data_IF_657123479912
#
_entry.id   IF_657123479912
#
_cell.length_a   1.000
_cell.length_b   1.000
_cell.length_c   1.000
_cell.angle_alpha   90.00
_cell.angle_beta   90.00
_cell.angle_gamma   90.00
#
_symmetry.space_group_name_H-M   'P 1'
#
loop_
_entity.id
_entity.type
_entity.pdbx_description
1 polymer ?
#
# COMPACT_ATOMS: atom_id res chain seq x y z
N UNK A 1 26.39 9.47 -7.63
CA UNK A 1 26.29 9.88 -5.75
C UNK A 1 25.72 8.47 -5.48
N UNK A 2 26.41 7.92 -4.69
CA UNK A 2 25.76 6.27 -4.04
C UNK A 2 25.03 7.01 -2.47
N UNK A 3 23.65 6.55 -3.01
CA UNK A 3 22.89 7.17 -1.31
C UNK A 3 23.10 6.02 -0.62
N UNK A 4 22.93 6.38 0.75
CA UNK A 4 23.02 5.68 2.18
C UNK A 4 22.29 6.03 2.77
N UNK A 5 21.82 5.12 4.15
CA UNK A 5 21.11 5.56 4.70
C UNK A 5 19.67 6.31 4.66
N UNK A 6 19.13 5.48 3.73
CA UNK A 6 18.18 6.43 3.34
C UNK A 6 16.57 5.27 3.36
N UNK A 7 15.23 5.48 2.98
CA UNK A 7 14.21 4.57 3.22
C UNK A 7 13.23 5.25 1.95
N UNK A 8 13.07 4.06 1.43
CA UNK A 8 11.98 4.25 -0.07
C UNK A 8 10.93 3.45 0.62
N UNK A 9 10.01 4.08 -0.12
CA UNK A 9 8.57 3.59 0.49
C UNK A 9 7.59 3.53 -1.03
N UNK A 10 7.28 1.95 -1.37
CA UNK A 10 6.15 1.76 -2.72
C UNK A 10 5.15 1.57 -2.55
N UNK A 11 4.44 2.19 -3.22
CA UNK A 11 3.14 2.21 -3.25
C UNK A 11 2.12 0.79 -4.19
N UNK A 12 1.64 -0.12 -3.75
CA UNK A 12 1.32 -1.63 -4.34
C UNK A 12 -0.62 -1.01 -4.27
N UNK A 13 -0.87 -2.28 -3.73
CA UNK A 13 -2.74 -2.36 -3.53
C UNK A 13 -3.13 -3.38 -2.48
N UNK A 14 -4.01 -3.31 -1.73
CA UNK A 14 -4.77 -4.64 -0.98
C UNK A 14 -5.45 -5.25 -1.89
N UNK A 15 -5.57 -5.22 -3.12
CA UNK A 15 -6.02 -5.90 -3.91
C UNK A 15 -5.56 -6.89 -4.83
N UNK A 16 -4.39 -6.85 -4.34
CA UNK A 16 -2.92 -8.39 -4.71
C UNK A 16 -3.57 -8.82 -3.63
N UNK A 17 -3.90 -9.37 -2.64
CA UNK A 17 -4.51 -10.05 -1.13
C UNK A 17 -5.33 -10.59 -1.84
N UNK A 18 -6.58 -10.22 -2.29
CA UNK A 18 -7.79 -10.77 -2.99
C UNK A 18 -8.16 -10.85 -4.14
N UNK A 19 -8.84 -11.56 -4.22
CA UNK A 19 -9.80 -11.46 -5.64
C UNK A 19 -10.73 -10.51 -5.68
N UNK A 20 -10.10 -9.99 -6.86
CA UNK A 20 -11.64 -8.44 -7.58
C UNK A 20 -11.63 -8.66 -8.91
N UNK A 21 -12.87 -8.94 -9.36
CA UNK A 21 -12.97 -8.84 -10.72
C UNK A 21 -12.46 -7.50 -11.49
N UNK A 22 -12.24 -7.93 -12.56
CA UNK A 22 -11.24 -6.85 -13.85
C UNK A 22 -10.19 -6.75 -12.91
N UNK A 23 -9.70 -6.70 -11.95
CA UNK A 23 -8.05 -6.61 -11.37
C UNK A 23 -7.30 -7.10 -11.73
N UNK A 24 -6.98 -7.83 -12.87
CA UNK A 24 -6.01 -8.44 -13.30
C UNK A 24 -4.83 -7.61 -13.34
N UNK A 25 -4.70 -6.90 -14.53
CA UNK A 25 -3.65 -6.16 -14.71
C UNK A 25 -3.29 -5.01 -13.77
N UNK A 26 -4.35 -4.40 -12.79
CA UNK A 26 -3.14 -3.90 -11.67
C UNK A 26 -2.83 -4.79 -10.64
N UNK A 27 -3.47 -5.94 -10.21
CA UNK A 27 -2.27 -7.08 -9.37
C UNK A 27 -0.96 -7.38 -9.79
N UNK A 28 -1.13 -7.84 -11.31
CA UNK A 28 0.08 -8.41 -12.24
C UNK A 28 0.90 -7.37 -11.53
N UNK A 29 1.10 -6.23 -11.86
CA UNK A 29 1.59 -4.90 -11.79
C UNK A 29 2.39 -4.66 -10.73
N UNK A 30 0.95 -4.41 -9.00
CA UNK A 30 1.43 -3.83 -8.16
C UNK A 30 1.88 -5.46 -7.29
N UNK A 31 1.66 -6.31 -7.42
CA UNK A 31 2.39 -7.76 -7.35
C UNK A 31 3.83 -7.61 -7.66
N UNK A 32 4.08 -7.36 -8.92
CA UNK A 32 5.93 -7.13 -8.95
C UNK A 32 6.41 -6.38 -8.26
N UNK A 33 5.80 -4.65 -7.99
CA UNK A 33 6.24 -3.78 -6.56
C UNK A 33 6.44 -4.27 -5.59
N UNK A 34 5.61 -5.39 -5.27
CA UNK A 34 5.81 -5.60 -3.90
C UNK A 34 7.29 -7.16 -3.69
N UNK A 35 7.73 -7.79 -4.84
CA UNK A 35 8.84 -8.47 -5.15
C UNK A 35 9.76 -7.77 -5.21
N UNK A 36 9.19 -6.81 -6.22
CA UNK A 36 11.01 -5.93 -6.21
C UNK A 36 11.41 -5.28 -5.03
N UNK A 37 10.17 -4.93 -4.21
CA UNK A 37 10.77 -4.28 -2.86
C UNK A 37 11.34 -4.85 -2.00
N UNK A 38 11.07 -6.66 -1.93
CA UNK A 38 11.69 -7.78 -1.13
C UNK A 38 13.08 -8.02 -1.77
N UNK A 39 13.06 -7.55 -2.77
CA UNK A 39 14.47 -8.28 -3.87
C UNK A 39 15.11 -6.74 -3.52
N UNK A 40 14.88 -5.44 -3.45
CA UNK A 40 15.64 -4.24 -3.15
C UNK A 40 15.81 -4.03 -1.94
N UNK A 41 15.26 -4.44 -1.02
CA UNK A 41 15.53 -4.22 0.50
C UNK A 41 16.93 -5.51 0.70
N UNK A 42 16.88 -6.68 0.37
CA UNK A 42 18.26 -7.37 0.07
C UNK A 42 19.22 -6.89 -0.55
N UNK A 43 18.89 -6.48 -1.49
CA UNK A 43 20.22 -5.59 -2.59
C UNK A 43 21.19 -4.83 -2.02
N UNK A 44 20.17 -3.42 -1.44
CA UNK A 44 20.61 -2.06 -1.11
C UNK A 44 20.76 -2.26 0.41
N UNK A 45 20.99 -3.48 1.42
CA UNK A 45 21.02 -3.48 2.58
C UNK A 45 22.35 -3.28 3.37
N UNK A 46 23.65 -3.38 2.28
CA UNK A 46 24.92 -2.98 2.64
C UNK A 46 25.37 -1.18 2.39
N UNK A 47 24.54 -0.82 2.24
CA UNK A 47 23.96 1.00 1.72
C UNK A 47 23.09 1.26 3.06
N UNK A 48 22.63 0.44 3.78
CA UNK A 48 21.58 0.62 5.24
C UNK A 48 20.48 1.59 4.06
N UNK A 49 20.18 1.28 3.20
CA UNK A 49 18.91 1.57 2.44
C UNK A 49 17.58 0.54 2.94
N UNK A 50 16.86 0.86 3.66
CA UNK A 50 15.42 0.24 3.78
C UNK A 50 14.35 0.32 2.39
N UNK A 51 13.75 -0.32 2.38
CA UNK A 51 13.21 -0.71 0.84
C UNK A 51 11.72 -1.19 1.56
N UNK A 52 10.46 -0.56 1.85
CA UNK A 52 9.55 -1.09 2.29
C UNK A 52 7.99 -0.89 0.99
N UNK A 53 7.14 -1.54 1.44
CA UNK A 53 5.56 -1.36 0.55
C UNK A 53 4.67 -1.19 1.31
N UNK A 54 3.50 -0.26 0.76
CA UNK A 54 2.07 0.26 1.63
C UNK A 54 1.40 -0.40 0.59
N UNK A 55 0.46 -0.73 0.40
CA UNK A 55 -0.76 -2.10 -0.06
C UNK A 55 -2.06 -0.77 0.54
N UNK A 56 -2.49 -0.08 0.23
CA UNK A 56 -3.64 0.59 0.18
C UNK A 56 -4.90 -0.46 -0.29
N UNK A 57 -6.32 0.07 0.97
CA UNK A 57 -7.22 0.17 0.29
C UNK A 57 -7.84 0.60 -0.64
N UNK A 58 -9.34 0.98 -0.79
CA UNK A 58 -9.80 2.01 -1.96
C UNK A 58 -9.93 3.31 -0.79
N UNK A 59 -9.17 4.11 -1.54
CA UNK A 59 -8.88 5.51 -0.68
C UNK A 59 -9.14 6.67 -1.41
N UNK A 60 -9.85 7.67 -0.93
CA UNK A 60 -10.56 8.85 -1.72
C UNK A 60 -9.06 9.62 -1.80
N UNK A 61 -8.76 9.41 -3.66
CA UNK A 61 -8.11 10.16 -4.65
C UNK A 61 -8.73 10.66 -5.56
N UNK A 62 -8.19 11.67 -6.27
CA UNK A 62 -8.53 11.50 -7.91
C UNK A 62 -8.68 10.45 -8.81
N UNK A 63 -7.70 9.11 -8.67
CA UNK A 63 -7.59 8.22 -9.36
C UNK A 63 -9.22 7.34 -9.01
N UNK A 64 -9.64 7.09 -7.84
CA UNK A 64 -10.27 6.37 -7.56
C UNK A 64 -12.12 7.37 -7.23
N UNK A 65 -12.33 8.19 -8.26
CA UNK A 65 -13.34 9.61 -8.48
C UNK A 65 -14.86 8.33 -8.75
N UNK A 66 -14.10 7.92 -9.65
CA UNK A 66 -15.47 6.98 -10.51
C UNK A 66 -16.07 6.05 -9.17
N UNK A 67 -15.40 5.85 -8.41
CA UNK A 67 -16.40 5.02 -7.25
C UNK A 67 -16.32 5.77 -5.99
N UNK A 68 -15.79 6.38 -5.61
CA UNK A 68 -15.83 7.63 -4.36
C UNK A 68 -17.27 8.66 -4.73
N UNK A 69 -17.33 9.29 -5.62
CA UNK A 69 -18.40 10.39 -6.39
C UNK A 69 -19.29 9.55 -6.85
N UNK A 70 -19.53 8.22 -6.62
CA UNK A 70 -20.95 7.22 -7.43
C UNK A 70 -21.44 6.49 -6.07
N UNK A 71 -22.67 6.85 -5.11
CA UNK A 71 -23.33 6.63 -3.77
C UNK A 71 -23.43 5.44 -3.68
N UNK A 72 -23.58 4.46 -5.08
CA UNK A 72 -23.95 3.05 -4.80
C UNK A 72 -22.96 1.99 -5.10
N UNK A 73 -21.81 3.02 -5.83
CA UNK A 73 -20.73 2.20 -5.79
C UNK A 73 -20.09 2.46 -4.11
N UNK A 74 -19.92 4.10 -4.20
CA UNK A 74 -19.30 4.17 -2.91
C UNK A 74 -19.86 3.30 -0.80
N UNK A 75 -21.19 3.18 -1.59
CA UNK A 75 -21.56 2.17 -0.03
C UNK A 75 -21.15 0.80 -0.26
N UNK A 76 -21.47 0.05 -1.46
CA UNK A 76 -20.95 -0.95 -1.80
C UNK A 76 -19.46 -1.06 -1.13
N UNK A 77 -18.72 -0.29 -1.98
CA UNK A 77 -17.37 -0.50 -1.25
C UNK A 77 -16.68 -0.43 0.03
N UNK A 78 -17.76 0.86 1.46
CA UNK A 78 -17.52 0.60 2.16
C UNK A 78 -18.19 -0.37 3.23
N UNK A 79 -19.03 -1.37 2.76
CA UNK A 79 -19.27 -2.73 3.32
C UNK A 79 -18.74 -3.62 3.25
N UNK A 80 -17.36 -3.63 1.88
CA UNK A 80 -16.24 -4.36 1.82
C UNK A 80 -15.36 -4.25 2.89
N UNK A 81 -14.91 -2.82 3.59
CA UNK A 81 -14.36 -2.72 4.80
C UNK A 81 -14.48 -3.25 5.94
N UNK A 82 -13.83 -4.02 6.48
CA UNK A 82 -14.10 -4.07 8.83
C UNK A 82 -14.90 -2.23 8.87
N UNK A 83 -13.82 -1.43 8.21
CA UNK A 83 -14.13 -0.47 9.37
C UNK A 83 -15.31 0.47 8.56
N UNK A 84 -16.26 -0.19 7.78
CA UNK A 84 -17.35 0.34 7.35
C UNK A 84 -16.68 1.89 6.60
N UNK A 85 -15.97 2.25 5.89
CA UNK A 85 -15.51 3.67 5.08
C UNK A 85 -14.59 3.19 4.51
N UNK A 86 -14.38 3.97 3.41
CA UNK A 86 -13.15 3.62 2.66
C UNK A 86 -12.39 4.66 3.16
N UNK A 87 -10.79 4.66 2.84
CA UNK A 87 -9.40 5.55 3.24
C UNK A 87 -9.85 6.60 2.81
N UNK A 88 -8.98 7.30 3.86
CA UNK A 88 -8.65 8.80 3.29
C UNK A 88 -7.20 8.68 2.92
N UNK A 89 -6.37 10.36 2.28
CA UNK A 89 -4.72 10.22 2.35
C UNK A 89 -4.41 10.19 3.35
N UNK A 90 -4.89 10.43 4.42
CA UNK A 90 -4.06 10.79 5.41
C UNK A 90 -3.93 9.05 6.25
N UNK A 91 -4.84 8.49 6.03
CA UNK A 91 -4.45 6.88 6.37
C UNK A 91 -3.53 6.11 5.98
N UNK A 92 -2.99 6.75 4.55
CA UNK A 92 -1.77 5.93 4.11
C UNK A 92 -0.60 6.96 4.40
N UNK A 93 -0.80 8.17 4.43
CA UNK A 93 0.59 8.75 4.24
C UNK A 93 1.00 8.97 6.44
N UNK A 94 0.27 8.43 6.89
CA UNK A 94 0.55 8.48 8.21
C UNK A 94 1.73 7.13 8.26
N UNK A 95 1.57 6.29 7.52
CA UNK A 95 2.27 5.17 7.63
C UNK A 95 3.55 5.73 6.79
N UNK A 96 3.59 6.23 5.41
CA UNK A 96 4.79 6.61 4.58
C UNK A 96 5.76 7.53 5.55
N UNK A 97 5.04 8.67 6.72
CA UNK A 97 5.92 9.32 7.71
C UNK A 97 6.89 8.45 8.08
N UNK A 98 6.00 7.47 9.13
CA UNK A 98 6.11 6.62 10.29
C UNK A 98 7.38 5.94 9.25
N UNK A 99 7.19 5.27 7.71
CA UNK A 99 8.54 4.55 7.51
C UNK A 99 9.74 5.45 7.28
N UNK A 100 9.44 5.95 6.71
CA UNK A 100 10.60 7.50 6.80
C UNK A 100 11.27 8.00 7.31
N UNK A 101 11.02 7.85 9.01
CA UNK A 101 11.19 8.41 10.15
C UNK A 101 12.83 7.42 10.32
N UNK A 102 13.96 8.11 10.66
CA UNK A 102 15.29 7.30 10.83
C UNK A 102 15.04 6.35 12.11
N UNK A 103 14.46 7.01 13.02
CA UNK A 103 14.45 6.19 13.96
C UNK A 103 13.51 4.68 13.79
N UNK A 104 13.20 4.51 12.44
CA UNK A 104 11.87 3.26 12.60
C UNK A 104 13.14 2.36 11.74
N UNK A 105 14.41 2.24 11.94
CA UNK A 105 15.74 1.76 11.36
C UNK A 105 15.24 0.02 11.12
N UNK A 106 14.69 -0.17 11.89
CA UNK A 106 14.71 -1.91 11.72
C UNK A 106 13.65 -2.72 10.88
N UNK A 107 13.14 -1.71 10.07
CA UNK A 107 11.93 -2.15 9.08
C UNK A 107 12.34 -1.96 7.48
N UNK A 108 12.42 -3.25 7.29
CA UNK A 108 12.81 -3.54 5.89
C UNK A 108 11.85 -4.12 4.87
N UNK A 109 11.69 -4.55 3.67
CA UNK A 109 11.24 -5.86 3.18
C UNK A 109 10.20 -6.24 3.12
N UNK A 110 9.38 -5.20 4.30
CA UNK A 110 7.77 -5.54 4.30
C UNK A 110 6.78 -4.71 3.68
N UNK A 111 5.83 -5.01 3.71
CA UNK A 111 4.48 -4.94 2.72
C UNK A 111 3.36 -4.37 4.09
N UNK A 112 3.11 -3.17 4.25
CA UNK A 112 2.18 -2.56 5.20
C UNK A 112 0.80 -2.61 4.48
N UNK A 113 -0.38 -3.47 4.63
CA UNK A 113 -1.45 -3.38 3.91
C UNK A 113 -2.22 -2.07 4.97
N UNK A 114 -2.59 -1.43 4.69
CA UNK A 114 -3.42 -0.18 4.98
C UNK A 114 -4.90 -0.42 4.24
N UNK A 115 -6.10 -1.14 4.47
CA UNK A 115 -7.13 -1.20 4.18
C UNK A 115 -8.68 -1.18 4.78
N UNK A 116 -8.70 -1.34 6.15
CA UNK A 116 -9.56 -0.99 6.50
C UNK A 116 -10.18 -2.84 7.19
N UNK A 117 -9.12 -3.81 6.62
CA UNK A 117 -9.65 -4.67 6.97
C UNK A 117 -10.23 -5.93 5.83
N UNK A 118 -10.30 -4.66 4.53
CA UNK A 118 -10.53 -5.06 3.47
C UNK A 118 -10.38 -6.65 3.26
N UNK A 119 -8.70 -7.21 3.35
CA UNK A 119 -8.16 -7.85 2.72
C UNK A 119 -8.31 -9.09 4.00
N UNK A 120 -8.28 -8.59 4.94
CA UNK A 120 -8.13 -9.82 5.81
C UNK A 120 -9.49 -10.28 6.97
N UNK A 121 -10.59 -9.56 6.83
CA UNK A 121 -11.70 -9.88 7.52
C UNK A 121 -12.91 -10.24 6.64
N UNK A 122 -13.60 -10.90 7.42
CA UNK A 122 -14.74 -11.54 6.41
C UNK A 122 -16.00 -10.97 7.10
#
# INVERSE_FOLDING_TARGET
MLLKDCSIVLISTAATNIGLSNHELICSAKAGIEGLSRSAAKTYSRKNIRVNTISPGLTRTPLSRSITENTIALKASEKMHALNRVGEPKDISNMIVYLLNKENNWITGQNFIIDGGLSTTK
#
